data_IF_044285295009
#
_entry.id   IF_044285295009
#
_cell.length_a   1.000
_cell.length_b   1.000
_cell.length_c   1.000
_cell.angle_alpha   90.00
_cell.angle_beta   90.00
_cell.angle_gamma   90.00
#
_symmetry.space_group_name_H-M   'P 1'
#
loop_
_entity.id
_entity.type
_entity.pdbx_description
1 polymer ?
#
# COMPACT_ATOMS: atom_id res chain seq x y z
N UNK A 1 -15.16 1.15 -0.60
CA UNK A 1 -14.22 2.49 -0.35
C UNK A 1 -13.45 3.39 -1.04
N UNK A 2 -12.85 2.86 -2.19
CA UNK A 2 -12.07 3.38 -3.29
C UNK A 2 -12.91 4.58 -4.00
N UNK A 3 -14.32 3.96 -4.18
CA UNK A 3 -15.06 5.48 -5.01
C UNK A 3 -16.06 5.83 -4.10
N UNK A 4 -16.15 5.36 -2.66
CA UNK A 4 -16.88 5.97 -2.02
C UNK A 4 -15.67 6.46 -0.80
N UNK A 5 -14.96 7.72 -1.31
CA UNK A 5 -14.39 8.32 -0.10
C UNK A 5 -14.71 9.13 0.85
N UNK A 6 -15.97 9.70 1.38
CA UNK A 6 -16.82 10.26 2.14
C UNK A 6 -17.76 9.51 2.58
N UNK A 7 -18.34 9.42 3.66
CA UNK A 7 -19.93 8.73 4.38
C UNK A 7 -20.72 9.24 3.72
N UNK A 8 -20.91 10.46 2.87
CA UNK A 8 -21.82 10.93 2.67
C UNK A 8 -21.77 10.61 0.87
N UNK A 9 -20.53 10.33 0.43
CA UNK A 9 -21.08 10.01 -1.23
C UNK A 9 -21.57 8.31 -1.20
N UNK A 10 -20.49 7.45 0.45
CA UNK A 10 -21.74 6.10 0.27
C UNK A 10 -23.45 5.97 0.68
N UNK A 11 -23.49 7.03 1.39
CA UNK A 11 -24.82 7.23 1.17
C UNK A 11 -25.86 7.23 0.74
N UNK A 12 -25.37 8.62 -0.33
CA UNK A 12 -25.95 8.92 -1.71
C UNK A 12 -25.92 7.68 -2.60
N UNK A 13 -25.06 6.61 -2.76
CA UNK A 13 -24.47 5.48 -3.28
C UNK A 13 -25.75 4.60 -3.00
N UNK A 14 -25.77 3.90 -1.82
CA UNK A 14 -26.88 3.39 -1.13
C UNK A 14 -28.14 3.66 -1.68
N UNK A 15 -28.30 5.00 -0.96
CA UNK A 15 -29.99 5.37 -1.77
C UNK A 15 -30.30 5.07 -3.20
N UNK A 16 -29.00 5.40 -4.22
CA UNK A 16 -29.45 5.03 -5.54
C UNK A 16 -29.72 3.78 -5.60
N UNK A 17 -28.45 3.21 -5.56
CA UNK A 17 -29.01 1.18 -5.05
C UNK A 17 -30.14 0.41 -4.74
N UNK A 18 -30.66 1.50 -3.76
CA UNK A 18 -32.00 1.18 -3.05
C UNK A 18 -33.16 1.58 -3.92
N UNK A 19 -32.77 2.45 -5.06
CA UNK A 19 -33.70 2.73 -6.58
C UNK A 19 -34.91 4.07 -5.43
N UNK A 20 -34.45 4.43 -4.30
CA UNK A 20 -35.14 5.48 -3.40
C UNK A 20 -34.94 6.70 -3.64
N UNK A 21 -34.52 7.10 -4.62
CA UNK A 21 -34.38 8.79 -5.13
C UNK A 21 -35.19 9.54 -4.89
N UNK A 22 -36.66 8.84 -5.80
CA UNK A 22 -38.01 9.46 -5.51
C UNK A 22 -38.47 9.41 -4.53
N UNK A 23 -38.19 9.02 -3.25
CA UNK A 23 -38.66 9.14 -2.00
C UNK A 23 -38.07 10.02 -1.50
N UNK A 24 -36.91 10.27 -1.39
CA UNK A 24 -36.30 11.47 -0.55
C UNK A 24 -36.49 12.86 -1.10
N UNK A 25 -36.05 13.03 -2.89
CA UNK A 25 -36.74 14.12 -2.94
C UNK A 25 -36.25 15.43 -2.63
N UNK A 26 -36.56 16.79 -2.08
CA UNK A 26 -36.26 17.51 -1.40
C UNK A 26 -35.93 17.98 0.20
N UNK A 27 -35.89 16.30 0.65
CA UNK A 27 -35.45 16.48 2.34
C UNK A 27 -34.15 16.56 2.74
N UNK A 28 -33.98 17.32 3.44
CA UNK A 28 -32.86 17.87 3.64
C UNK A 28 -32.88 17.29 5.16
N UNK A 29 -32.14 15.65 5.42
CA UNK A 29 -31.69 15.66 6.90
C UNK A 29 -30.84 16.37 7.36
N UNK A 30 -30.95 16.23 8.91
CA UNK A 30 -30.38 16.90 9.60
C UNK A 30 -29.09 16.04 10.31
N UNK A 31 -29.34 14.47 10.65
CA UNK A 31 -28.07 13.72 10.60
C UNK A 31 -27.64 13.12 9.75
N UNK A 32 -26.81 11.70 9.14
CA UNK A 32 -26.68 11.04 9.22
C UNK A 32 -27.36 9.62 9.69
N UNK A 33 -27.26 9.08 10.78
CA UNK A 33 -28.14 8.31 11.63
C UNK A 33 -29.52 7.97 11.40
N UNK A 34 -30.01 9.49 10.73
CA UNK A 34 -31.28 9.69 10.49
C UNK A 34 -31.83 9.34 8.42
N UNK A 35 -31.02 10.10 8.17
CA UNK A 35 -30.84 9.62 6.76
C UNK A 35 -30.52 8.32 6.26
N UNK A 36 -30.24 7.22 7.30
CA UNK A 36 -29.88 6.34 7.32
C UNK A 36 -31.30 5.22 7.58
N UNK A 37 -31.83 5.36 9.19
CA UNK A 37 -32.76 4.88 9.73
C UNK A 37 -33.60 5.09 8.33
N UNK A 38 -34.33 6.30 7.91
CA UNK A 38 -35.11 6.83 6.77
C UNK A 38 -35.23 5.66 5.64
N UNK A 39 -33.73 5.75 4.80
CA UNK A 39 -33.80 4.94 3.96
C UNK A 39 -34.40 3.11 4.49
N UNK A 40 -33.64 2.69 5.46
CA UNK A 40 -34.25 1.52 5.82
C UNK A 40 -35.79 1.18 6.44
N UNK A 41 -36.20 2.37 7.10
CA UNK A 41 -37.99 2.32 7.22
C UNK A 41 -38.39 2.32 5.85
N UNK A 42 -37.95 2.89 5.02
CA UNK A 42 -38.51 2.78 3.50
C UNK A 42 -38.76 1.53 3.01
N UNK A 43 -37.63 0.68 3.24
CA UNK A 43 -37.06 -0.45 2.52
C UNK A 43 -38.30 -0.84 3.53
N UNK A 44 -38.16 -1.04 4.67
CA UNK A 44 -39.19 -2.24 5.85
C UNK A 44 -40.75 -1.62 5.30
N UNK A 45 -41.36 -0.68 5.02
CA UNK A 45 -42.97 -0.53 4.46
C UNK A 45 -42.87 -0.66 3.15
N UNK A 46 -42.37 -1.68 2.54
CA UNK A 46 -42.42 -1.63 0.92
C UNK A 46 -42.22 -0.88 -0.14
N UNK A 47 -41.82 -0.52 -1.10
CA UNK A 47 -41.92 0.08 -2.18
C UNK A 47 -43.11 0.44 -2.84
N UNK A 48 -43.30 1.31 -3.50
CA UNK A 48 -44.67 1.23 -4.19
C UNK A 48 -44.93 0.14 -4.97
N UNK A 49 -44.62 -0.84 -5.37
CA UNK A 49 -44.71 -1.84 -6.11
C UNK A 49 -44.87 -3.21 -5.39
N UNK A 50 -44.38 -3.60 -4.09
CA UNK A 50 -44.54 -5.23 -3.42
C UNK A 50 -45.83 -5.30 -2.07
N UNK A 51 -46.11 -6.33 -2.30
CA UNK A 51 -47.48 -7.00 -1.10
C UNK A 51 -46.61 -6.55 0.01
N UNK A 52 -48.05 -6.04 0.59
CA UNK A 52 -47.98 -5.45 2.10
C UNK A 52 -47.42 -6.65 3.13
N UNK A 53 -46.83 -7.84 3.34
CA UNK A 53 -46.62 -8.91 3.73
C UNK A 53 -44.89 -9.35 3.30
N UNK A 54 -43.68 -8.75 2.36
CA UNK A 54 -42.98 -9.60 2.32
C UNK A 54 -41.57 -8.43 2.71
N UNK A 55 -41.44 -8.22 3.94
CA UNK A 55 -39.96 -7.41 4.28
C UNK A 55 -39.52 -8.03 3.45
N UNK A 56 -38.29 -6.84 2.25
CA UNK A 56 -37.21 -7.10 1.97
C UNK A 56 -35.82 -6.93 2.96
N UNK A 57 -35.25 -8.18 2.67
CA UNK A 57 -33.69 -8.20 3.95
C UNK A 57 -32.70 -7.45 2.60
N UNK A 58 -31.76 -6.51 3.18
CA UNK A 58 -30.64 -5.49 2.37
C UNK A 58 -29.09 -6.33 3.21
N UNK A 59 -28.57 -6.80 2.20
CA UNK A 59 -27.16 -7.10 1.99
C UNK A 59 -26.12 -6.04 1.44
N UNK A 60 -25.69 -5.57 2.98
CA UNK A 60 -24.11 -4.83 2.18
C UNK A 60 -23.58 -5.03 2.21
N UNK A 61 -22.78 -5.00 1.50
CA UNK A 61 -21.15 -5.40 0.70
C UNK A 61 -20.73 -4.51 1.02
N UNK A 62 -19.18 -4.04 1.71
CA UNK A 62 -18.54 -3.19 1.67
C UNK A 62 -17.08 -3.39 1.18
N UNK A 63 -16.81 -3.63 -0.11
CA UNK A 63 -15.44 -3.78 -0.78
C UNK A 63 -14.50 -2.20 0.14
N UNK A 64 -13.06 -3.16 -0.11
CA UNK A 64 -11.82 -2.59 0.76
C UNK A 64 -12.39 -1.69 2.08
N UNK A 65 -13.07 -2.80 2.89
CA UNK A 65 -13.49 -2.30 4.74
C UNK A 65 -13.03 -1.25 5.25
N UNK A 66 -11.40 -1.61 5.13
CA UNK A 66 -10.36 -1.23 5.98
C UNK A 66 -10.65 0.71 5.77
N UNK A 67 -10.76 1.08 4.18
CA UNK A 67 -11.06 2.58 4.09
C UNK A 67 -12.06 3.15 4.42
N UNK A 68 -13.07 2.50 4.95
CA UNK A 68 -14.20 2.80 5.63
C UNK A 68 -14.00 3.07 7.14
N UNK A 69 -12.97 2.05 7.63
CA UNK A 69 -12.23 2.48 9.31
C UNK A 69 -11.93 3.65 9.40
N UNK A 70 -10.83 4.07 8.33
CA UNK A 70 -10.05 5.42 7.68
C UNK A 70 -10.86 6.53 8.03
N UNK A 71 -12.40 6.40 8.04
CA UNK A 71 -13.01 8.12 7.79
C UNK A 71 -13.45 8.34 8.86
N UNK A 72 -13.53 9.30 8.89
CA UNK A 72 -13.45 10.69 10.24
C UNK A 72 -15.07 9.93 11.26
N UNK A 73 -14.58 9.40 12.37
CA UNK A 73 -15.54 9.23 13.40
C UNK A 73 -16.31 7.91 12.68
N UNK A 74 -15.95 7.17 11.57
CA UNK A 74 -16.87 5.72 11.49
C UNK A 74 -18.05 6.09 11.34
N UNK A 75 -18.77 7.03 10.84
CA UNK A 75 -20.13 7.41 11.53
C UNK A 75 -20.95 5.87 10.33
N UNK A 76 -20.36 5.61 9.10
CA UNK A 76 -21.76 4.71 8.38
C UNK A 76 -21.02 3.42 9.03
N UNK A 77 -20.24 3.05 9.15
CA UNK A 77 -19.90 1.90 9.77
C UNK A 77 -21.15 1.28 11.40
N UNK A 78 -20.40 2.61 12.26
CA UNK A 78 -20.98 2.70 13.59
C UNK A 78 -22.64 2.77 13.10
N UNK A 79 -23.31 3.16 12.02
CA UNK A 79 -24.65 2.89 12.30
C UNK A 79 -25.64 1.73 11.58
N UNK A 80 -24.24 1.07 10.34
CA UNK A 80 -24.37 -0.02 9.74
C UNK A 80 -25.03 -1.15 11.02
N UNK A 81 -23.39 -1.14 12.56
CA UNK A 81 -23.71 -2.04 12.72
C UNK A 81 -24.93 -1.94 13.76
N UNK A 82 -25.08 -0.74 14.48
CA UNK A 82 -26.33 -0.46 15.14
C UNK A 82 -27.11 -0.74 14.74
N UNK A 83 -27.85 -0.37 13.51
CA UNK A 83 -29.10 -1.04 12.80
C UNK A 83 -28.87 -2.53 12.98
N UNK A 84 -28.01 -2.80 12.53
CA UNK A 84 -27.52 -4.76 12.60
C UNK A 84 -28.27 -5.47 14.05
N UNK A 85 -27.55 -4.72 14.96
CA UNK A 85 -28.35 -5.05 16.31
C UNK A 85 -29.60 -4.77 16.34
N UNK A 86 -30.29 -3.80 15.84
CA UNK A 86 -31.27 -3.76 15.85
C UNK A 86 -32.36 -4.23 15.18
N UNK A 87 -33.14 -5.83 15.80
CA UNK A 87 -33.78 -6.62 15.06
C UNK A 87 -34.93 -6.13 14.66
N UNK A 88 -35.13 -4.86 14.35
CA UNK A 88 -35.97 -4.10 13.47
C UNK A 88 -36.17 -3.85 11.99
N UNK A 89 -34.62 -4.05 11.35
CA UNK A 89 -34.25 -4.32 9.99
C UNK A 89 -33.73 -5.67 9.74
N UNK A 90 -34.19 -6.48 8.75
CA UNK A 90 -33.39 -7.53 8.34
C UNK A 90 -31.92 -7.46 7.73
N UNK A 91 -31.38 -6.70 8.02
CA UNK A 91 -30.01 -6.31 7.59
C UNK A 91 -28.47 -7.12 7.41
N UNK A 92 -27.92 -7.46 7.12
CA UNK A 92 -26.54 -7.88 6.82
C UNK A 92 -25.10 -6.95 6.61
N UNK A 93 -24.26 -7.16 6.94
CA UNK A 93 -23.08 -6.32 6.31
C UNK A 93 -21.96 -7.20 5.94
N UNK A 94 -21.29 -7.27 5.39
CA UNK A 94 -20.13 -8.09 4.68
C UNK A 94 -18.99 -7.63 4.53
N UNK A 95 -17.97 -7.37 5.30
CA UNK A 95 -16.79 -6.59 4.82
C UNK A 95 -15.56 -7.46 3.72
N UNK A 96 -15.44 -7.12 2.94
CA UNK A 96 -14.18 -7.27 2.64
C UNK A 96 -12.73 -6.52 2.17
N UNK A 97 -12.02 -6.68 2.62
CA UNK A 97 -10.77 -6.09 2.78
C UNK A 97 -9.01 -7.15 2.48
N UNK A 98 -7.92 -6.41 1.47
CA UNK A 98 -7.52 -6.95 1.33
C UNK A 98 -6.56 -7.49 1.98
N UNK A 99 -6.45 -7.23 3.48
CA UNK A 99 -5.71 -8.07 4.02
C UNK A 99 -6.43 -9.16 5.15
N UNK A 100 -7.39 -9.12 5.31
CA UNK A 100 -8.00 -10.41 5.64
C UNK A 100 -8.33 -11.42 4.17
N UNK A 101 -8.54 -10.81 2.73
CA UNK A 101 -9.02 -12.06 2.03
C UNK A 101 -7.45 -13.05 1.73
N UNK A 102 -6.11 -12.88 1.78
CA UNK A 102 -5.35 -13.49 1.58
C UNK A 102 -5.17 -14.38 2.60
N UNK A 103 -5.56 -14.26 4.31
CA UNK A 103 -6.37 -15.74 4.91
C UNK A 103 -7.43 -16.40 4.56
N UNK A 104 -8.27 -15.45 3.85
CA UNK A 104 -9.59 -16.97 4.02
C UNK A 104 -9.14 -17.17 2.31
N UNK A 105 -8.41 -16.74 1.61
CA UNK A 105 -7.83 -17.86 0.49
C UNK A 105 -7.75 -19.48 0.56
N UNK A 106 -7.57 -19.04 1.88
CA UNK A 106 -6.81 -20.72 2.56
C UNK A 106 -7.91 -21.41 3.38
N UNK A 107 -8.98 -21.11 3.73
CA UNK A 107 -10.14 -21.20 4.26
C UNK A 107 -10.61 -22.08 3.30
N UNK A 108 -10.31 -23.32 2.67
CA UNK A 108 -11.72 -24.49 1.52
C UNK A 108 -12.14 -25.08 2.32
N UNK A 109 -12.91 -25.83 1.62
CA UNK A 109 -14.26 -26.57 2.39
C UNK A 109 -13.24 -28.07 3.23
N UNK A 110 -12.11 -28.13 2.54
CA UNK A 110 -11.21 -28.96 3.46
C UNK A 110 -10.71 -28.57 4.92
N UNK A 111 -10.52 -27.46 4.86
CA UNK A 111 -9.88 -26.87 6.11
C UNK A 111 -10.86 -25.61 6.42
N UNK A 112 -11.59 -25.46 7.55
CA UNK A 112 -12.83 -24.40 7.78
C UNK A 112 -12.13 -23.57 8.79
N UNK A 113 -11.45 -23.91 9.43
CA UNK A 113 -10.48 -23.05 10.95
C UNK A 113 -9.26 -22.31 10.41
N UNK A 114 -9.18 -21.01 10.86
CA UNK A 114 -7.38 -20.04 10.66
C UNK A 114 -7.69 -20.83 12.02
N UNK A 115 -5.89 -20.86 11.56
CA UNK A 115 -4.80 -21.07 12.44
C UNK A 115 -4.29 -19.47 12.66
N UNK A 116 -3.45 -19.54 13.96
CA UNK A 116 -2.59 -18.46 14.34
C UNK A 116 -1.30 -18.33 12.44
N UNK A 117 -0.75 -19.36 12.40
CA UNK A 117 -0.01 -19.43 11.31
C UNK A 117 -0.37 -19.08 9.82
N UNK A 118 -1.70 -19.06 9.85
CA UNK A 118 -2.23 -18.84 8.43
C UNK A 118 -2.39 -17.42 8.58
N UNK A 119 -2.82 -16.85 10.08
CA UNK A 119 -2.70 -15.63 10.33
C UNK A 119 -1.37 -14.86 10.15
N UNK A 120 -0.10 -15.41 10.60
CA UNK A 120 1.43 -15.33 10.49
C UNK A 120 1.79 -14.73 9.44
N UNK A 121 1.54 -16.21 8.17
CA UNK A 121 2.04 -16.16 7.13
C UNK A 121 1.29 -15.07 5.86
N UNK A 122 -0.16 -14.56 6.56
CA UNK A 122 -0.80 -14.09 5.42
C UNK A 122 -0.34 -12.61 5.89
N UNK A 123 0.12 -12.03 6.99
CA UNK A 123 0.41 -11.30 7.58
C UNK A 123 2.32 -10.72 6.48
N UNK A 124 3.20 -12.05 6.87
CA UNK A 124 4.24 -11.78 6.16
C UNK A 124 4.20 -11.58 4.79
N UNK A 125 2.97 -12.34 4.17
CA UNK A 125 2.71 -11.99 2.63
C UNK A 125 1.92 -10.61 2.34
N UNK A 126 1.51 -10.11 2.86
CA UNK A 126 1.13 -8.80 3.18
C UNK A 126 2.02 -7.43 3.68
N UNK A 127 3.60 -8.01 4.01
CA UNK A 127 4.55 -7.01 4.14
C UNK A 127 5.60 -7.86 3.42
N UNK A 128 5.35 -9.09 2.23
CA UNK A 128 6.28 -8.87 1.85
C UNK A 128 7.15 -8.43 0.67
N UNK A 129 7.87 -7.51 0.60
CA UNK A 129 8.08 -6.61 -0.17
C UNK A 129 7.85 -6.79 -1.56
N UNK A 130 7.42 -6.02 -2.33
CA UNK A 130 7.46 -6.10 -3.72
C UNK A 130 8.95 -5.82 -4.26
N UNK A 131 9.64 -4.76 -3.55
CA UNK A 131 10.63 -4.12 -3.69
C UNK A 131 11.66 -5.33 -3.47
N UNK A 132 11.78 -6.13 -2.50
CA UNK A 132 13.36 -7.08 -2.25
C UNK A 132 13.26 -8.47 -3.33
N UNK A 133 12.02 -8.24 -3.61
CA UNK A 133 11.99 -9.14 -5.48
C UNK A 133 12.80 -8.45 -6.29
N UNK A 134 11.92 -7.32 -6.42
CA UNK A 134 13.05 -6.35 -8.04
C UNK A 134 14.81 -6.19 -7.10
N UNK A 135 14.92 -6.54 -5.98
CA UNK A 135 16.28 -6.38 -5.76
C UNK A 135 17.10 -7.41 -6.43
N UNK A 136 16.51 -8.31 -6.23
CA UNK A 136 17.42 -9.78 -6.73
C UNK A 136 17.73 -9.80 -8.61
N UNK A 137 16.81 -8.75 -9.19
CA UNK A 137 16.91 -8.76 -10.55
C UNK A 137 17.74 -7.54 -10.95
N UNK A 138 18.26 -7.11 -10.38
CA UNK A 138 19.07 -5.66 -10.54
C UNK A 138 20.58 -6.18 -11.00
N UNK A 139 21.19 -5.56 -11.63
CA UNK A 139 22.67 -6.18 -12.02
C UNK A 139 23.76 -5.53 -10.78
N UNK A 140 24.61 -6.42 -10.45
CA UNK A 140 25.78 -6.08 -10.02
C UNK A 140 25.98 -4.40 -9.36
N UNK A 141 26.27 -3.01 -10.74
CA UNK A 141 26.42 -2.14 -10.60
C UNK A 141 25.22 -1.21 -10.15
N UNK A 142 24.31 -1.45 -10.16
CA UNK A 142 22.85 -1.24 -9.33
C UNK A 142 23.26 -1.53 -7.70
N UNK A 143 23.27 -2.62 -7.38
CA UNK A 143 23.44 -3.10 -6.53
C UNK A 143 24.44 -2.42 -5.71
N UNK A 144 25.90 -2.32 -6.26
CA UNK A 144 26.86 -1.21 -5.31
C UNK A 144 26.49 0.04 -5.40
N UNK A 145 25.43 0.62 -6.37
CA UNK A 145 24.85 1.98 -6.47
C UNK A 145 24.00 1.87 -4.90
N UNK A 146 22.93 0.82 -4.73
CA UNK A 146 22.19 0.70 -3.43
C UNK A 146 23.13 0.63 -2.33
N UNK A 147 24.22 0.02 -1.96
CA UNK A 147 25.34 -0.40 -0.84
C UNK A 147 26.00 1.05 -0.62
N UNK A 148 26.26 1.88 -1.94
CA UNK A 148 27.30 3.46 -1.70
C UNK A 148 26.05 4.23 -1.03
N UNK A 149 24.11 4.48 -1.37
CA UNK A 149 23.30 4.84 -0.95
C UNK A 149 23.23 4.33 0.12
N UNK A 150 23.44 3.44 0.64
CA UNK A 150 23.13 3.10 2.15
C UNK A 150 24.54 3.19 3.12
N UNK A 151 25.48 3.20 2.59
CA UNK A 151 26.48 4.01 3.60
C UNK A 151 26.60 5.36 3.56
N UNK A 152 25.99 6.33 2.86
CA UNK A 152 25.25 8.23 3.13
C UNK A 152 24.20 7.79 3.70
N UNK A 153 23.15 6.79 3.84
CA UNK A 153 22.16 7.19 4.63
C UNK A 153 22.24 7.07 5.64
N UNK A 154 23.46 6.21 6.32
CA UNK A 154 23.75 5.88 8.13
C UNK A 154 25.22 7.36 8.08
N UNK A 155 25.82 8.00 7.16
CA UNK A 155 26.91 8.92 7.34
C UNK A 155 26.16 10.24 7.96
N UNK A 156 24.78 10.22 7.50
CA UNK A 156 24.32 11.37 6.93
C UNK A 156 22.85 11.31 7.69
N UNK A 157 22.35 10.30 8.26
CA UNK A 157 21.58 10.20 9.63
C UNK A 157 19.92 10.66 8.84
N UNK A 158 19.99 9.63 7.45
CA UNK A 158 18.81 9.60 6.46
C UNK A 158 18.63 10.75 5.89
N UNK A 159 19.40 11.76 5.87
CA UNK A 159 19.47 12.93 4.73
C UNK A 159 19.15 12.87 3.31
N UNK A 160 18.88 13.54 2.51
CA UNK A 160 18.56 13.50 1.19
C UNK A 160 19.91 13.66 0.22
N UNK A 161 20.56 12.99 -0.65
CA UNK A 161 21.43 12.76 -1.07
C UNK A 161 21.70 13.14 -2.84
N UNK A 162 22.46 13.53 -3.53
CA UNK A 162 22.59 13.20 -4.87
C UNK A 162 23.57 12.55 -5.81
N UNK A 163 23.30 12.97 -6.80
CA UNK A 163 23.91 11.23 -7.75
C UNK A 163 25.33 11.72 -7.27
N UNK A 164 26.36 12.94 -7.70
CA UNK A 164 27.74 13.31 -7.05
C UNK A 164 28.18 12.11 -6.14
N UNK A 165 27.10 12.45 -4.83
CA UNK A 165 27.60 11.89 -3.73
C UNK A 165 27.61 10.50 -3.80
N UNK A 166 26.45 10.07 -4.46
CA UNK A 166 26.71 8.48 -4.40
C UNK A 166 27.62 7.90 -5.28
N UNK A 167 28.17 8.43 -6.57
CA UNK A 167 29.04 8.06 -7.63
C UNK A 167 30.29 8.39 -6.91
N UNK A 168 31.12 9.55 -6.12
CA UNK A 168 31.79 9.19 -5.42
C UNK A 168 31.89 8.40 -4.39
N UNK A 169 31.07 8.02 -3.22
CA UNK A 169 31.06 6.56 -2.69
C UNK A 169 31.40 5.64 -3.10
N UNK A 170 30.79 5.43 -4.50
CA UNK A 170 31.21 3.92 -5.48
C UNK A 170 32.42 4.08 -6.08
N UNK A 171 33.22 5.13 -6.25
CA UNK A 171 34.09 5.32 -6.53
C UNK A 171 35.13 5.10 -5.37
N UNK A 172 35.12 5.23 -4.00
CA UNK A 172 35.73 5.07 -2.99
C UNK A 172 36.11 3.94 -3.53
N UNK A 173 35.00 2.64 -3.36
CA UNK A 173 34.67 1.61 -3.86
C UNK A 173 35.70 0.63 -4.88
N UNK A 174 35.80 1.51 -5.72
CA UNK A 174 36.64 0.98 -7.08
C UNK A 174 38.05 1.18 -6.83
N UNK A 175 38.57 2.58 -6.36
CA UNK A 175 39.99 2.99 -6.02
C UNK A 175 40.37 2.03 -5.20
N UNK A 176 39.76 1.42 -4.35
CA UNK A 176 40.59 0.03 -3.21
C UNK A 176 41.26 -0.98 -3.97
N UNK A 177 40.61 -1.19 -5.25
CA UNK A 177 41.30 -2.14 -5.98
C UNK A 177 41.86 -2.16 -7.84
N UNK A 178 43.25 -1.94 -7.59
CA UNK A 178 43.46 -1.25 -9.00
C UNK A 178 43.31 -2.20 -9.78
N UNK A 179 42.64 -3.12 -10.07
CA UNK A 179 42.53 -4.31 -11.03
C UNK A 179 40.96 -4.15 -11.07
N UNK A 180 39.69 -3.29 -10.74
CA UNK A 180 38.58 -3.65 -10.08
C UNK A 180 38.20 -3.67 -11.41
N UNK A 181 36.97 -4.70 -12.10
CA UNK A 181 35.71 -5.13 -13.03
C UNK A 181 35.01 -3.97 -13.43
N UNK A 182 34.55 -3.20 -12.21
CA UNK A 182 33.83 -2.02 -11.88
C UNK A 182 34.32 -1.14 -11.93
N UNK A 183 35.29 -0.64 -13.02
CA UNK A 183 35.70 0.40 -13.42
C UNK A 183 34.92 1.01 -15.18
N UNK A 184 33.45 1.37 -14.75
CA UNK A 184 32.34 2.18 -15.09
C UNK A 184 32.65 3.33 -15.58
N UNK A 185 32.77 3.73 -16.85
CA UNK A 185 32.26 4.96 -17.37
C UNK A 185 31.07 6.03 -17.14
N UNK A 186 30.99 7.11 -16.14
CA UNK A 186 29.97 7.75 -15.30
C UNK A 186 28.71 8.14 -16.36
N UNK A 187 28.62 7.72 -17.36
CA UNK A 187 27.36 7.95 -18.37
C UNK A 187 26.66 6.70 -18.38
N UNK A 188 27.58 5.67 -18.03
CA UNK A 188 26.97 4.11 -17.60
C UNK A 188 26.26 4.31 -16.56
N UNK A 189 26.78 4.37 -14.85
CA UNK A 189 26.48 5.11 -13.94
C UNK A 189 25.61 6.04 -13.80
N UNK A 190 25.02 6.76 -14.27
CA UNK A 190 24.19 7.47 -14.64
C UNK A 190 23.00 6.63 -14.71
N UNK A 191 22.81 6.06 -16.18
CA UNK A 191 21.75 5.00 -16.79
C UNK A 191 21.12 3.97 -15.69
N UNK A 192 22.25 3.31 -14.97
CA UNK A 192 21.79 2.35 -13.71
C UNK A 192 21.19 3.56 -12.78
N UNK A 193 21.81 4.67 -12.37
CA UNK A 193 21.20 5.54 -11.18
C UNK A 193 19.62 5.67 -11.80
N UNK A 194 19.44 6.31 -12.86
CA UNK A 194 17.95 6.40 -13.53
C UNK A 194 16.87 5.07 -13.55
N UNK A 195 17.87 4.09 -13.95
CA UNK A 195 16.85 3.19 -13.68
C UNK A 195 16.62 2.69 -12.62
N UNK A 196 17.51 2.71 -11.06
CA UNK A 196 16.82 2.95 -9.99
C UNK A 196 15.15 3.80 -9.52
N UNK A 197 15.77 4.56 -10.03
CA UNK A 197 14.41 5.93 -10.07
C UNK A 197 13.44 5.42 -10.57
N UNK A 198 13.73 4.32 -11.97
CA UNK A 198 11.97 3.93 -12.70
C UNK A 198 11.65 3.14 -12.04
N UNK A 199 12.08 1.73 -10.94
CA UNK A 199 12.16 0.96 -10.08
C UNK A 199 11.49 1.77 -8.57
N UNK A 200 11.10 3.29 -8.74
CA UNK A 200 10.67 3.72 -7.42
C UNK A 200 11.95 3.21 -5.91
N UNK A 201 12.54 2.49 -5.97
CA UNK A 201 13.90 2.23 -5.21
C UNK A 201 14.26 3.50 -4.23
N UNK A 202 14.32 4.94 -5.50
CA UNK A 202 15.24 6.21 -5.06
C UNK A 202 14.03 7.07 -5.45
N UNK A 203 13.82 8.11 -4.38
CA UNK A 203 12.59 8.93 -4.67
C UNK A 203 13.08 10.44 -4.60
N UNK A 204 13.07 11.42 -5.44
CA UNK A 204 13.11 12.66 -5.51
C UNK A 204 12.54 13.67 -4.44
N UNK A 205 13.30 14.29 -4.01
CA UNK A 205 13.10 15.22 -2.74
C UNK A 205 12.18 16.60 -3.54
N UNK A 206 12.75 17.03 -4.14
CA UNK A 206 12.77 18.35 -5.43
C UNK A 206 11.17 18.24 -6.11
N UNK A 207 10.66 19.41 -6.27
CA UNK A 207 9.03 19.47 -6.74
C UNK A 207 9.31 19.61 -8.26
N UNK A 208 8.04 19.28 -8.63
CA UNK A 208 7.98 19.09 -10.39
C UNK A 208 8.32 20.40 -10.62
N UNK A 209 8.21 21.60 -9.98
CA UNK A 209 8.97 22.90 -10.73
C UNK A 209 9.63 23.43 -10.60
N UNK A 210 11.19 22.96 -10.22
CA UNK A 210 12.51 22.85 -10.24
C UNK A 210 13.20 22.06 -11.29
N UNK A 211 13.85 23.14 -12.18
CA UNK A 211 14.73 22.57 -13.54
C UNK A 211 16.16 22.27 -12.87
N UNK A 212 16.45 21.31 -11.83
CA UNK A 212 18.09 21.22 -11.44
C UNK A 212 18.22 20.15 -12.24
N UNK A 213 19.49 19.94 -12.73
CA UNK A 213 19.94 18.87 -13.66
C UNK A 213 19.96 17.89 -12.50
N UNK A 214 19.28 16.43 -13.37
CA UNK A 214 19.38 15.26 -12.73
C UNK A 214 20.62 14.70 -11.74
N UNK A 215 21.63 15.25 -11.74
CA UNK A 215 22.76 14.41 -10.99
C UNK A 215 23.22 15.48 -9.47
N UNK A 216 22.35 16.67 -9.44
CA UNK A 216 22.01 17.53 -8.74
C UNK A 216 20.83 17.45 -7.60
N UNK A 217 19.68 16.82 -8.45
CA UNK A 217 18.66 16.66 -7.56
C UNK A 217 18.74 15.94 -6.47
N UNK A 218 18.07 16.56 -5.27
CA UNK A 218 17.87 15.23 -4.15
C UNK A 218 17.43 14.11 -3.97
N UNK A 219 17.79 13.00 -3.43
CA UNK A 219 16.98 11.63 -3.61
C UNK A 219 17.18 11.11 -2.07
N UNK A 220 16.06 10.30 -1.67
CA UNK A 220 15.84 9.49 -0.75
C UNK A 220 15.61 7.58 -1.38
N UNK A 221 16.63 7.01 -0.68
CA UNK A 221 16.80 5.91 -0.88
C UNK A 221 15.19 4.89 0.13
N UNK A 222 14.62 4.52 -0.31
CA UNK A 222 13.24 3.69 -0.25
C UNK A 222 13.40 2.20 0.27
N UNK A 223 14.43 1.68 0.94
CA UNK A 223 14.96 0.26 1.54
C UNK A 223 15.33 0.58 2.83
N UNK A 224 14.54 -0.32 3.18
CA UNK A 224 14.97 -0.58 4.64
C UNK A 224 16.43 -1.66 4.74
N UNK A 225 17.09 -1.63 6.30
CA UNK A 225 18.08 -2.40 6.07
C UNK A 225 18.14 -3.59 6.20
N UNK A 226 16.78 -4.08 6.45
CA UNK A 226 16.70 -5.67 6.48
C UNK A 226 16.54 -6.27 4.81
N UNK A 227 15.83 -5.69 4.03
CA UNK A 227 15.61 -5.34 3.09
C UNK A 227 16.95 -5.54 2.08
N UNK A 228 17.97 -4.59 2.05
CA UNK A 228 19.43 -4.64 1.46
C UNK A 228 19.83 -5.77 1.92
N UNK A 229 19.85 -6.28 3.08
CA UNK A 229 20.69 -7.43 3.82
C UNK A 229 20.24 -9.32 3.07
N UNK A 230 18.65 -8.98 3.38
CA UNK A 230 17.76 -10.22 2.73
C UNK A 230 18.23 -10.54 1.31
N UNK A 231 18.50 -8.99 0.55
CA UNK A 231 18.82 -9.31 -1.33
C UNK A 231 19.96 -9.57 -1.24
N UNK A 232 21.09 -8.65 -0.49
CA UNK A 232 22.32 -9.73 -1.04
C UNK A 232 22.62 -11.05 -0.38
N UNK A 233 21.84 -11.34 0.42
CA UNK A 233 22.25 -13.05 0.96
C UNK A 233 22.05 -13.88 0.16
N UNK A 234 20.57 -13.62 -1.03
CA UNK A 234 19.74 -14.15 -1.93
C UNK A 234 20.01 -14.06 -3.00
N UNK A 235 21.13 -12.76 -3.67
CA UNK A 235 21.55 -12.28 -4.36
C UNK A 235 22.77 -13.63 -5.54
N UNK A 236 21.97 -14.36 -6.95
CA UNK A 236 22.51 -15.17 -7.08
C UNK A 236 23.64 -15.25 -7.51
N UNK A 237 24.71 -15.22 -7.80
CA UNK A 237 26.10 -15.03 -7.69
C UNK A 237 27.01 -14.03 -7.32
N UNK A 238 26.37 -13.07 -6.56
CA UNK A 238 26.93 -12.11 -5.78
C UNK A 238 28.23 -11.85 -5.55
N UNK A 239 29.73 -11.32 -6.65
CA UNK A 239 30.57 -11.19 -6.44
C UNK A 239 31.11 -10.91 -4.12
N UNK A 240 32.13 -11.87 -4.62
CA UNK A 240 32.77 -11.75 -3.04
C UNK A 240 33.05 -10.48 -2.27
N UNK A 241 33.52 -9.68 -3.09
CA UNK A 241 34.48 -8.31 -3.07
C UNK A 241 33.12 -7.19 -2.95
N UNK A 242 32.18 -7.46 -3.52
CA UNK A 242 30.84 -6.29 -3.21
C UNK A 242 30.07 -7.56 -2.04
N UNK A 243 30.07 -8.37 -1.67
CA UNK A 243 29.53 -8.62 -0.22
C UNK A 243 30.24 -8.33 0.97
N UNK A 244 32.08 -8.33 0.78
CA UNK A 244 32.63 -7.64 1.71
C UNK A 244 32.74 -6.27 2.23
N UNK A 245 32.46 -5.59 0.87
CA UNK A 245 32.00 -4.16 0.89
C UNK A 245 30.61 -3.88 1.42
N UNK A 246 29.66 -4.65 1.09
CA UNK A 246 28.42 -4.66 2.12
C UNK A 246 28.38 -4.73 3.26
N UNK A 247 28.92 -5.75 3.78
CA UNK A 247 29.31 -6.00 5.19
C UNK A 247 29.79 -4.77 6.03
N UNK A 248 30.81 -4.14 5.77
CA UNK A 248 31.57 -2.90 5.35
C UNK A 248 30.12 -1.58 6.21
N UNK A 249 29.30 -1.51 5.50
CA UNK A 249 28.16 -0.60 5.86
C UNK A 249 27.27 -1.15 6.77
N UNK A 250 27.36 -2.51 7.10
CA UNK A 250 26.34 -2.91 7.82
C UNK A 250 26.64 -3.17 9.27
N UNK A 251 28.21 -3.18 9.58
CA UNK A 251 28.62 -2.68 10.75
C UNK A 251 28.68 -1.94 11.38
#
# INVERSE_FOLDING_TARGET
GLLQTDDRIALKEITRQLNLENVIGERVFGSFAENLAFLLEALKKGGLFCDRNSSRSVLFILDEFDLFAHHKNQTLLYNLFDISQSAQTPIAVVGLTCRLMRVLCRVTVSNKTIKLADLLEASHLCTMDSKANILHGLSVLELCLIIAMKHLNDVYDGEPFNFQMVYNEFQKFVQRKAHSVYNFEKPVVIKAFEHLHQLELVKSMDGPSVRIQKEYQLVKLLLDNSQIMEALQRYPQCPTDVKQWAASAFA
#
